data_IF_967735665823
#
_entry.id   IF_967735665823
#
_cell.length_a   1.000
_cell.length_b   1.000
_cell.length_c   1.000
_cell.angle_alpha   90.00
_cell.angle_beta   90.00
_cell.angle_gamma   90.00
#
_symmetry.space_group_name_H-M   'P 1'
#
loop_
_entity.id
_entity.type
_entity.pdbx_description
1 polymer ?
#
# COMPACT_ATOMS: atom_id res chain seq x y z
N UNK A 1 22.33 6.71 -6.50
CA UNK A 1 21.15 6.17 -5.54
C UNK A 1 21.03 7.00 -4.53
N UNK A 2 20.59 8.21 -3.56
CA UNK A 2 20.71 8.96 -2.79
C UNK A 2 19.79 8.79 -1.74
N UNK A 3 19.98 8.31 -0.88
CA UNK A 3 19.25 8.54 0.26
C UNK A 3 19.62 9.29 0.71
N UNK A 4 18.43 10.22 1.79
CA UNK A 4 18.20 11.31 1.58
C UNK A 4 18.28 11.17 3.55
N UNK A 5 19.61 11.31 4.50
CA UNK A 5 19.69 10.79 5.63
C UNK A 5 19.15 12.38 6.26
N UNK A 6 17.83 12.15 6.51
CA UNK A 6 18.10 13.49 7.00
C UNK A 6 17.52 13.04 8.96
N UNK A 7 18.52 13.25 9.35
CA UNK A 7 18.27 12.73 11.18
C UNK A 7 17.69 11.59 11.51
N UNK A 8 17.82 10.46 11.79
CA UNK A 8 17.35 9.33 12.34
C UNK A 8 15.92 9.31 12.55
N UNK A 9 15.26 9.51 11.97
CA UNK A 9 13.85 8.86 11.70
C UNK A 9 13.79 8.53 9.95
N UNK A 10 13.80 7.18 9.76
CA UNK A 10 13.38 6.46 8.16
C UNK A 10 11.98 7.04 8.28
N UNK A 11 11.78 7.78 7.35
CA UNK A 11 11.00 8.34 6.66
C UNK A 11 10.47 7.65 5.55
N UNK A 12 9.40 6.76 6.17
CA UNK A 12 8.71 5.32 6.15
C UNK A 12 7.82 6.25 4.89
N UNK A 13 8.04 6.07 3.51
CA UNK A 13 7.70 6.63 2.32
C UNK A 13 6.13 5.78 2.07
N UNK A 14 4.96 6.26 1.57
CA UNK A 14 3.74 5.33 0.84
C UNK A 14 4.78 5.18 -0.44
N UNK A 15 4.15 4.05 -0.69
CA UNK A 15 4.10 2.85 -2.01
C UNK A 15 2.79 3.21 -2.50
N UNK A 16 2.99 3.17 -3.84
CA UNK A 16 2.08 2.72 -4.95
C UNK A 16 1.86 1.27 -5.89
N UNK A 17 1.39 0.55 -5.83
CA UNK A 17 1.44 -0.28 -7.31
C UNK A 17 -0.23 0.00 -8.61
N UNK A 18 0.05 -0.26 -9.82
CA UNK A 18 -0.52 0.02 -10.74
C UNK A 18 -1.04 -1.38 -10.86
N UNK A 19 -2.66 -1.60 -10.66
CA UNK A 19 -3.40 -3.09 -11.91
C UNK A 19 -4.04 -2.58 -12.66
N UNK A 20 -4.05 -2.78 -14.04
CA UNK A 20 -4.88 -2.79 -14.88
C UNK A 20 -6.37 -3.98 -14.09
N UNK A 21 -7.50 -3.60 -15.25
CA UNK A 21 -8.89 -4.07 -14.58
C UNK A 21 -8.36 -5.62 -15.59
N UNK A 22 -7.31 -5.93 -16.32
CA UNK A 22 -6.98 -7.02 -16.91
C UNK A 22 -6.55 -7.95 -15.70
N UNK A 23 -5.51 -7.08 -15.08
CA UNK A 23 -4.85 -7.39 -14.00
C UNK A 23 -5.90 -8.42 -12.75
N UNK A 24 -6.96 -7.67 -12.70
CA UNK A 24 -7.53 -7.52 -11.24
C UNK A 24 -8.43 -8.74 -11.89
N UNK A 25 -9.40 -8.43 -12.91
CA UNK A 25 -10.84 -9.55 -13.62
C UNK A 25 -10.25 -10.71 -14.02
N UNK A 26 -9.05 -10.74 -14.70
CA UNK A 26 -8.48 -12.07 -15.48
C UNK A 26 -7.38 -12.63 -14.86
N UNK A 27 -6.27 -11.95 -14.29
CA UNK A 27 -5.25 -12.57 -13.31
C UNK A 27 -5.68 -12.79 -12.26
N UNK A 28 -6.56 -12.26 -11.57
CA UNK A 28 -6.57 -11.97 -9.94
C UNK A 28 -5.69 -11.33 -9.17
N UNK A 29 -5.26 -10.27 -9.95
CA UNK A 29 -3.83 -10.03 -9.08
C UNK A 29 -3.98 -9.28 -7.94
N UNK A 30 -5.25 -8.80 -7.55
CA UNK A 30 -5.49 -8.42 -6.33
C UNK A 30 -6.16 -8.96 -5.05
N UNK A 31 -6.95 -10.39 -5.29
CA UNK A 31 -7.00 -11.33 -4.76
C UNK A 31 -5.67 -11.76 -4.16
N UNK A 32 -4.72 -12.08 -4.98
CA UNK A 32 -3.36 -12.69 -4.27
C UNK A 32 -2.34 -11.58 -4.02
N UNK A 33 -2.56 -10.00 -4.30
CA UNK A 33 -1.76 -9.07 -3.86
C UNK A 33 -2.68 -9.21 -2.27
N UNK A 34 -3.62 -9.51 -1.40
CA UNK A 34 -3.92 -9.48 -0.33
C UNK A 34 -3.98 -10.87 0.42
N UNK A 35 -3.72 -11.93 0.02
CA UNK A 35 -3.30 -12.77 0.41
C UNK A 35 -1.90 -12.84 0.94
N UNK A 36 -1.32 -12.31 0.08
CA UNK A 36 0.24 -12.24 0.29
C UNK A 36 0.92 -11.15 1.24
N UNK A 37 -0.21 -9.97 1.37
CA UNK A 37 -0.11 -8.92 2.56
C UNK A 37 -0.73 -9.62 3.66
N UNK A 38 -1.91 -10.23 3.86
CA UNK A 38 -2.34 -10.69 5.00
C UNK A 38 -1.27 -11.37 5.77
N UNK A 39 -0.63 -12.36 4.96
CA UNK A 39 0.37 -13.25 5.59
C UNK A 39 1.34 -12.59 5.99
N UNK A 40 2.23 -11.44 5.68
CA UNK A 40 3.18 -10.45 6.07
C UNK A 40 2.37 -9.77 7.32
N UNK A 41 1.06 -8.91 6.88
CA UNK A 41 0.26 -8.54 8.45
C UNK A 41 0.45 -9.36 9.51
N UNK A 42 -0.14 -10.88 9.52
CA UNK A 42 0.27 -11.90 10.54
C UNK A 42 1.50 -12.00 10.73
N UNK A 43 2.32 -12.30 10.26
CA UNK A 43 3.79 -12.81 10.41
C UNK A 43 4.62 -11.58 11.43
N UNK A 44 4.31 -10.38 10.75
CA UNK A 44 4.24 -8.87 11.99
C UNK A 44 3.72 -8.77 13.23
N UNK A 45 3.05 -10.11 13.81
CA UNK A 45 1.62 -9.35 14.86
C UNK A 45 0.85 -8.34 14.48
N UNK A 46 0.03 -7.93 13.33
CA UNK A 46 -0.90 -7.03 13.14
C UNK A 46 -0.45 -6.04 12.90
N UNK A 47 0.79 -4.98 12.79
CA UNK A 47 0.71 -3.40 13.50
C UNK A 47 0.09 -2.46 12.73
N UNK A 48 -0.38 -1.94 13.56
CA UNK A 48 -1.28 -0.61 13.70
C UNK A 48 -1.50 0.22 12.24
N UNK A 49 -0.03 0.46 11.96
CA UNK A 49 0.09 1.64 11.03
C UNK A 49 0.82 0.66 9.56
N UNK A 50 0.31 -0.10 9.31
CA UNK A 50 0.13 -1.27 8.47
C UNK A 50 -0.78 -1.59 7.50
N UNK A 51 -1.19 -0.56 6.21
CA UNK A 51 -2.54 -0.97 5.69
C UNK A 51 -2.32 -0.97 4.08
N UNK A 52 -3.23 -1.49 3.77
CA UNK A 52 -3.26 -1.23 1.91
C UNK A 52 -4.66 -0.31 1.74
N UNK A 53 -4.53 0.49 0.61
CA UNK A 53 -5.56 1.13 0.23
C UNK A 53 -6.13 1.11 -1.17
N UNK A 54 -7.24 0.97 -1.86
CA UNK A 54 -7.27 1.33 -3.04
C UNK A 54 -7.84 2.72 -3.74
N UNK A 55 -7.68 3.08 -5.29
CA UNK A 55 -8.58 4.08 -5.48
C UNK A 55 -10.32 3.84 -5.43
N UNK A 56 -11.18 4.38 -5.27
CA UNK A 56 -12.65 4.79 -4.94
C UNK A 56 -12.97 4.11 -6.20
N UNK A 57 -12.48 4.25 -7.51
CA UNK A 57 -12.89 4.53 -9.01
C UNK A 57 -11.50 4.13 -9.74
N UNK A 58 -12.13 3.38 -10.96
CA UNK A 58 -10.96 2.79 -11.88
C UNK A 58 -10.76 4.88 -12.79
N UNK A 59 -9.50 4.55 -13.05
CA UNK A 59 -9.03 5.68 -13.61
C UNK A 59 -8.45 4.69 -14.66
N UNK A 60 -8.33 5.06 -16.07
CA UNK A 60 -7.66 4.67 -17.69
C UNK A 60 -7.94 3.06 -17.37
N UNK A 61 -9.54 2.22 -16.67
CA UNK A 61 -9.10 0.98 -16.54
C UNK A 61 -8.08 0.75 -15.72
N UNK A 62 -7.43 1.36 -14.91
CA UNK A 62 -6.47 0.66 -13.72
C UNK A 62 -7.05 1.52 -12.10
N UNK A 63 -6.19 0.79 -11.64
CA UNK A 63 -6.81 1.04 -9.60
C UNK A 63 -5.11 1.42 -9.38
N UNK A 64 -4.80 2.38 -8.32
CA UNK A 64 -3.69 2.32 -7.91
C UNK A 64 -4.05 1.05 -6.47
N UNK A 65 -2.98 0.75 -6.21
CA UNK A 65 -2.98 -0.17 -4.33
C UNK A 65 -2.15 1.12 -3.75
N UNK A 66 -2.20 1.18 -2.66
CA UNK A 66 -1.28 2.11 -1.93
C UNK A 66 -0.75 1.49 -0.63
N UNK A 67 0.19 1.43 -0.08
CA UNK A 67 0.76 0.91 1.20
C UNK A 67 1.27 2.17 1.96
N UNK A 68 0.88 1.89 2.80
CA UNK A 68 1.26 2.90 4.34
C UNK A 68 2.52 2.91 4.79
N UNK A 69 3.51 3.95 5.28
CA UNK A 69 4.49 3.81 5.55
C UNK A 69 4.78 2.61 6.09
N UNK A 70 4.01 2.37 7.28
CA UNK A 70 4.84 0.83 8.44
C UNK A 70 4.59 -0.33 7.88
N UNK A 71 3.98 -0.01 6.37
CA UNK A 71 4.39 -1.53 4.91
C UNK A 71 5.97 -1.85 5.18
N UNK A 72 6.47 -1.01 5.38
CA UNK A 72 8.39 -0.72 4.56
C UNK A 72 9.20 -1.13 6.61
N UNK A 73 10.03 -2.32 6.71
CA UNK A 73 10.66 -2.93 5.53
C UNK A 73 9.90 -4.08 5.32
N UNK A 74 8.37 -4.62 5.69
CA UNK A 74 7.97 -5.92 5.74
C UNK A 74 7.48 -6.20 4.35
N UNK A 75 6.76 -5.45 3.46
CA UNK A 75 6.30 -5.18 2.15
C UNK A 75 7.25 -5.23 1.20
N UNK A 76 8.09 -4.61 1.26
CA UNK A 76 9.28 -4.22 0.01
C UNK A 76 9.45 -5.37 -1.00
N UNK A 77 9.49 -6.76 -0.62
CA UNK A 77 9.74 -7.43 -1.04
C UNK A 77 7.98 -7.79 -2.58
N UNK A 78 7.03 -7.52 -1.61
CA UNK A 78 5.86 -7.41 -2.72
C UNK A 78 5.32 -6.23 -3.46
N UNK A 79 6.10 -4.88 -2.80
CA UNK A 79 6.21 -3.76 -3.15
C UNK A 79 6.52 -3.51 -4.47
N UNK A 80 8.21 -4.69 -4.58
CA UNK A 80 8.91 -4.69 -6.03
C UNK A 80 8.65 -5.62 -6.70
N UNK A 81 7.99 -7.17 -6.70
CA UNK A 81 7.59 -7.98 -6.95
C UNK A 81 6.04 -7.33 -8.14
N UNK A 82 5.81 -6.04 -7.75
CA UNK A 82 4.39 -5.24 -8.37
C UNK A 82 5.09 -3.90 -8.98
N UNK A 83 6.59 -3.41 -8.84
CA UNK A 83 6.96 -2.71 -9.51
C UNK A 83 6.53 -0.98 -9.17
N UNK A 84 6.03 -2.03 -7.36
CA UNK A 84 5.73 -0.38 -7.03
C UNK A 84 6.69 1.08 -6.83
N UNK A 85 6.00 2.00 -6.60
CA UNK A 85 6.92 3.46 -6.65
C UNK A 85 6.53 4.00 -5.54
N UNK A 86 7.25 4.85 -4.94
CA UNK A 86 6.97 5.98 -4.04
C UNK A 86 6.12 6.79 -4.30
N UNK A 87 5.02 7.20 -3.58
CA UNK A 87 4.28 8.28 -3.52
C UNK A 87 4.09 9.23 -2.15
N UNK A 88 3.04 9.94 -2.82
CA UNK A 88 2.36 10.96 -1.75
C UNK A 88 1.06 9.66 -0.99
N UNK A 89 0.98 10.58 0.35
CA UNK A 89 -0.16 10.01 0.99
C UNK A 89 -1.28 10.17 0.02
N UNK A 90 -2.42 9.42 -0.54
CA UNK A 90 -3.81 9.09 -1.14
C UNK A 90 -4.46 10.16 -0.14
N UNK A 91 -5.59 10.98 -0.73
CA UNK A 91 -6.65 11.33 0.11
C UNK A 91 -7.24 10.37 0.27
N UNK A 92 -8.17 10.62 1.61
CA UNK A 92 -8.58 9.77 2.70
C UNK A 92 -10.26 9.77 1.55
N UNK A 93 -11.02 10.96 0.73
CA UNK A 93 -12.00 11.09 -0.05
C UNK A 93 -11.45 10.08 -1.19
N UNK A 94 -10.76 10.35 -1.65
CA UNK A 94 -10.46 9.39 -3.24
C UNK A 94 -10.06 7.51 -2.92
N UNK A 95 -10.22 7.06 -1.72
CA UNK A 95 -9.75 5.85 -1.12
C UNK A 95 -10.40 4.81 -0.55
N UNK A 96 -10.21 3.65 -0.75
CA UNK A 96 -11.32 2.88 0.76
C UNK A 96 -9.97 2.07 0.96
N UNK A 97 -10.28 1.33 2.23
CA UNK A 97 -8.98 0.95 2.64
C UNK A 97 -9.50 -0.94 1.75
N UNK A 98 -8.47 -1.20 1.72
CA UNK A 98 -8.36 -3.03 1.19
C UNK A 98 -8.06 -3.83 2.13
N UNK A 99 -7.37 -3.65 3.21
CA UNK A 99 -6.19 -4.27 4.22
C UNK A 99 -5.94 -3.50 5.27
N UNK A 100 -6.54 -4.13 6.73
CA UNK A 100 -6.15 -2.95 7.75
C UNK A 100 -6.20 -3.38 9.03
N UNK A 101 -6.42 -3.01 10.07
CA UNK A 101 -7.83 -2.27 11.26
C UNK A 101 -8.44 -1.77 11.21
N UNK A 102 -9.46 -1.72 12.13
CA UNK A 102 -10.00 -0.59 12.22
C UNK A 102 -10.00 0.93 12.10
N UNK A 103 -8.15 1.20 12.62
CA UNK A 103 -7.97 2.28 12.73
C UNK A 103 -7.22 2.94 11.81
N UNK A 104 -7.29 1.95 10.74
CA UNK A 104 -6.48 2.56 9.19
C UNK A 104 -6.45 4.07 8.79
N UNK A 105 -7.42 4.24 9.27
CA UNK A 105 -8.27 5.25 7.83
C UNK A 105 -7.30 6.94 8.95
N UNK A 106 -7.42 6.63 9.85
CA UNK A 106 -6.60 7.57 10.47
C UNK A 106 -5.04 7.68 10.16
N UNK A 107 -4.19 6.75 9.52
CA UNK A 107 -2.87 7.00 8.47
C UNK A 107 -3.15 7.74 7.61
N UNK A 108 -4.24 8.07 7.21
CA UNK A 108 -4.67 9.15 6.01
C UNK A 108 -4.52 10.68 6.66
N UNK A 109 -5.04 10.90 7.53
CA UNK A 109 -5.05 12.12 8.77
C UNK A 109 -3.72 12.47 8.94
N UNK A 110 -2.90 11.72 9.19
CA UNK A 110 -1.40 12.29 9.75
C UNK A 110 -0.57 13.33 9.39
N UNK A 111 -1.45 14.30 7.64
CA UNK A 111 -0.51 15.04 7.13
C UNK A 111 -0.52 16.58 7.29
#
# INVERSE_FOLDING_TARGET
MQSVIKHGILIMSWHKILFSFKQIEKERALIELEKKFEKIYIDFDGPSDMALFSDNEYHDNKINIYFTPGCSPACDRLIAEHKGVECEAPDVEHVTIVTGNDDSEDLLASH
#
